data_IF_828536897888
#
_entry.id   IF_828536897888
#
_cell.length_a   1.000
_cell.length_b   1.000
_cell.length_c   1.000
_cell.angle_alpha   90.00
_cell.angle_beta   90.00
_cell.angle_gamma   90.00
#
_symmetry.space_group_name_H-M   'P 1'
#
loop_
_entity.id
_entity.type
_entity.pdbx_description
1 polymer ?
#
# COMPACT_ATOMS: atom_id res chain seq x y z
N UNK A 1 -9.49 9.42 17.93
CA UNK A 1 -8.92 8.20 17.76
C UNK A 1 -8.46 8.19 16.46
N UNK A 2 -6.57 7.39 16.46
CA UNK A 2 -6.16 7.63 15.53
C UNK A 2 -6.16 6.55 14.05
N UNK A 3 -6.29 6.91 13.12
CA UNK A 3 -6.52 6.08 12.08
C UNK A 3 -5.14 5.80 11.34
N UNK A 4 -4.08 5.02 11.52
CA UNK A 4 -3.06 4.74 11.12
C UNK A 4 -2.59 4.04 9.65
N UNK A 5 -4.21 3.64 8.63
CA UNK A 5 -3.49 3.46 7.86
C UNK A 5 -4.91 3.68 6.76
N UNK A 6 -5.39 3.74 5.91
CA UNK A 6 -5.99 4.04 5.18
C UNK A 6 -6.13 2.90 4.06
N UNK A 7 -6.18 2.74 2.57
CA UNK A 7 -6.01 1.62 1.60
C UNK A 7 -4.54 0.87 1.76
N UNK A 8 -4.40 -0.41 2.76
CA UNK A 8 -3.24 -1.00 2.81
C UNK A 8 -2.76 -2.38 2.20
N UNK A 9 -2.23 -2.45 1.32
CA UNK A 9 -1.91 -4.02 0.93
C UNK A 9 -0.58 -4.45 1.65
N UNK A 10 -0.81 -5.43 2.36
CA UNK A 10 0.70 -6.08 2.72
C UNK A 10 0.79 -7.70 2.66
N UNK A 11 1.98 -7.97 2.06
CA UNK A 11 2.80 -9.27 2.32
C UNK A 11 3.75 -10.04 2.88
N UNK A 12 3.32 -11.28 3.19
CA UNK A 12 4.38 -11.70 3.90
C UNK A 12 5.60 -12.31 2.98
N UNK A 13 7.37 -12.09 3.64
CA UNK A 13 8.16 -12.41 2.40
C UNK A 13 8.48 -14.38 2.94
N UNK A 14 8.48 -15.64 2.04
CA UNK A 14 8.96 -16.62 2.19
C UNK A 14 7.46 -17.15 2.01
N UNK A 15 6.24 -16.33 1.79
CA UNK A 15 4.76 -17.05 1.07
C UNK A 15 5.18 -16.91 -0.24
N UNK A 16 4.14 -17.72 -1.02
CA UNK A 16 3.47 -17.87 -2.14
C UNK A 16 2.33 -17.60 -2.37
N UNK A 17 1.54 -16.98 -3.26
CA UNK A 17 0.08 -16.97 -3.34
C UNK A 17 0.03 -15.25 -4.21
N UNK A 18 -1.23 -15.09 -4.68
CA UNK A 18 -1.15 -13.86 -5.46
C UNK A 18 -2.53 -12.94 -4.97
N UNK A 19 -1.97 -11.27 -4.63
CA UNK A 19 -3.00 -10.57 -4.48
C UNK A 19 -3.43 -10.07 -5.71
N UNK A 20 -4.43 -9.89 -6.66
CA UNK A 20 -4.76 -9.63 -7.81
C UNK A 20 -6.27 -8.77 -7.99
N UNK A 21 -6.21 -8.11 -9.24
CA UNK A 21 -7.78 -7.60 -9.44
C UNK A 21 -8.14 -6.38 -8.68
N UNK A 22 -7.54 -5.95 -7.47
CA UNK A 22 -7.87 -5.27 -6.26
C UNK A 22 -7.87 -4.09 -6.51
N UNK A 23 -9.45 -3.17 -6.24
CA UNK A 23 -9.76 -1.77 -6.15
C UNK A 23 -10.02 -1.00 -5.19
N UNK A 24 -9.15 0.35 -4.70
CA UNK A 24 -9.42 1.10 -3.60
C UNK A 24 -10.40 2.37 -4.53
N UNK A 25 -11.63 2.70 -4.01
CA UNK A 25 -12.29 3.92 -4.73
C UNK A 25 -13.03 4.67 -4.05
N UNK A 26 -13.14 5.46 -4.34
CA UNK A 26 -14.20 6.85 -3.34
C UNK A 26 -13.86 6.69 -1.96
N UNK A 27 -12.97 7.21 -1.31
CA UNK A 27 -12.40 7.57 -0.14
C UNK A 27 -12.13 8.64 0.07
N UNK A 28 -12.48 8.96 1.67
CA UNK A 28 -12.45 10.30 1.97
C UNK A 28 -11.44 9.75 3.46
N UNK A 29 -10.45 10.85 3.30
CA UNK A 29 -9.72 10.35 4.84
C UNK A 29 -9.24 11.39 5.63
N UNK A 30 -9.53 11.22 6.77
CA UNK A 30 -9.36 12.42 7.70
C UNK A 30 -8.10 11.75 8.56
N UNK A 31 -6.80 12.75 8.82
CA UNK A 31 -6.10 12.96 9.55
C UNK A 31 -5.29 11.26 9.72
N UNK A 32 -5.11 10.63 8.27
CA UNK A 32 -4.33 9.43 8.44
C UNK A 32 -2.90 9.40 8.44
N UNK A 33 -2.18 8.71 9.08
CA UNK A 33 -0.87 8.52 9.11
C UNK A 33 -0.51 7.63 8.08
N UNK A 34 -0.94 6.87 7.23
CA UNK A 34 -0.38 6.27 5.82
C UNK A 34 -1.41 5.95 4.97
N UNK A 35 -2.25 7.02 4.40
CA UNK A 35 -3.13 7.00 3.37
C UNK A 35 -3.25 5.37 2.55
N UNK A 36 -1.93 5.51 2.38
CA UNK A 36 -1.83 4.35 0.78
C UNK A 36 -0.66 3.69 0.75
N UNK A 37 -0.16 2.27 1.35
CA UNK A 37 0.12 1.30 1.34
C UNK A 37 -0.04 0.24 0.44
N UNK A 38 1.78 0.00 -0.37
CA UNK A 38 2.23 -1.53 -0.79
C UNK A 38 3.19 -1.48 0.24
N UNK A 39 3.16 -2.73 1.33
CA UNK A 39 4.22 -3.19 1.62
C UNK A 39 4.52 -4.70 1.51
N UNK A 40 5.27 -5.64 0.26
CA UNK A 40 5.68 -6.75 0.35
C UNK A 40 6.97 -7.17 0.75
N UNK A 41 7.40 -6.52 1.89
CA UNK A 41 8.60 -6.88 3.03
C UNK A 41 8.65 -7.15 4.18
N UNK A 42 7.21 -7.30 4.29
CA UNK A 42 6.99 -7.81 5.77
C UNK A 42 7.93 -9.13 6.21
N UNK A 43 8.34 -9.05 7.37
CA UNK A 43 9.45 -10.30 7.65
C UNK A 43 9.29 -9.78 9.26
N UNK A 44 9.24 -11.02 9.62
CA UNK A 44 9.32 -11.30 11.32
C UNK A 44 10.63 -12.23 11.65
N UNK A 45 11.70 -12.23 10.82
CA UNK A 45 12.85 -13.18 10.81
C UNK A 45 14.03 -12.54 10.73
N UNK A 46 15.13 -12.77 11.25
CA UNK A 46 16.54 -12.14 10.58
C UNK A 46 17.16 -11.92 9.04
N UNK A 47 16.70 -13.02 8.49
CA UNK A 47 16.12 -13.32 6.85
C UNK A 47 15.24 -13.30 5.89
N UNK A 48 14.97 -12.26 4.77
CA UNK A 48 14.31 -11.81 4.24
C UNK A 48 14.59 -13.20 3.00
N UNK A 49 13.24 -13.77 2.95
CA UNK A 49 13.62 -15.23 2.09
C UNK A 49 12.77 -14.94 0.60
N UNK A 50 13.18 -15.47 -0.24
CA UNK A 50 13.24 -15.01 -2.08
C UNK A 50 11.85 -14.88 -2.09
N UNK A 51 10.62 -15.80 -1.64
CA UNK A 51 9.72 -15.81 -2.88
C UNK A 51 8.37 -14.51 -2.13
N UNK A 52 8.08 -14.17 -2.34
CA UNK A 52 7.13 -12.81 -1.72
C UNK A 52 5.53 -13.54 -3.16
N UNK A 53 4.61 -13.19 -2.58
CA UNK A 53 3.31 -13.19 -2.83
C UNK A 53 2.85 -12.32 -4.01
N UNK A 54 2.74 -12.64 -4.98
CA UNK A 54 2.56 -10.97 -6.10
C UNK A 54 1.63 -10.94 -6.42
N UNK A 55 1.97 -9.25 -5.92
CA UNK A 55 0.89 -8.00 -6.77
C UNK A 55 0.41 -7.86 -7.42
N UNK A 56 -0.46 -7.80 -8.35
CA UNK A 56 -0.82 -7.49 -9.73
C UNK A 56 -2.10 -6.88 -9.72
N UNK A 57 -2.05 -5.89 -10.58
CA UNK A 57 -3.36 -5.34 -11.29
C UNK A 57 -4.26 -4.64 -9.65
N UNK A 58 -3.80 -3.65 -9.30
CA UNK A 58 -4.13 -2.50 -8.30
C UNK A 58 -4.35 -1.59 -8.47
N UNK A 59 -5.97 -1.32 -8.38
CA UNK A 59 -5.57 0.30 -8.84
C UNK A 59 -6.24 1.01 -7.40
N UNK A 60 -5.98 2.56 -7.02
CA UNK A 60 -6.22 3.21 -5.69
C UNK A 60 -6.91 4.75 -7.29
N UNK A 61 -8.02 4.79 -6.65
CA UNK A 61 -8.76 5.60 -7.73
C UNK A 61 -9.76 6.49 -6.67
N UNK A 62 -9.86 8.09 -6.77
CA UNK A 62 -10.91 9.09 -6.62
C UNK A 62 -10.90 8.70 -4.54
N UNK A 63 -9.71 9.08 -4.12
CA UNK A 63 -9.29 8.99 -2.76
C UNK A 63 -8.79 10.77 -2.82
N UNK A 64 -9.45 11.38 -1.61
CA UNK A 64 -8.90 12.42 -1.09
C UNK A 64 -9.05 12.45 0.70
N UNK A 65 -8.28 14.09 1.05
CA UNK A 65 -8.49 14.01 2.77
C UNK A 65 -7.05 14.63 2.85
N UNK A 66 -6.78 14.14 4.04
CA UNK A 66 -5.90 14.38 4.69
C UNK A 66 -5.04 13.47 5.83
N UNK A 67 -3.76 13.66 5.64
CA UNK A 67 -2.78 13.18 6.33
C UNK A 67 -1.30 13.71 7.42
N UNK A 68 -1.78 13.01 8.70
CA UNK A 68 -0.18 13.62 9.04
C UNK A 68 1.16 13.24 9.03
N UNK A 69 1.70 12.62 8.09
CA UNK A 69 2.63 12.39 7.32
C UNK A 69 2.75 12.76 5.99
N UNK A 70 4.32 13.58 5.40
CA UNK A 70 4.59 13.85 4.27
C UNK A 70 4.48 12.39 3.47
N UNK A 71 5.05 12.01 3.38
CA UNK A 71 4.58 10.44 3.08
C UNK A 71 3.15 9.85 2.73
N UNK A 72 2.25 10.15 2.06
CA UNK A 72 1.32 9.79 1.99
C UNK A 72 1.00 8.72 0.85
N UNK A 73 1.72 8.28 0.47
CA UNK A 73 1.75 6.84 -0.80
C UNK A 73 2.95 6.31 -0.51
N UNK A 74 3.20 4.72 0.00
CA UNK A 74 4.10 4.22 0.18
C UNK A 74 3.89 3.12 -0.60
N UNK A 75 4.80 2.63 -2.24
CA UNK A 75 5.12 1.49 -2.22
C UNK A 75 5.87 0.33 -2.43
N UNK A 76 6.31 -0.40 -1.47
CA UNK A 76 7.35 -0.92 -1.48
C UNK A 76 7.24 -2.12 -1.60
N UNK A 77 7.74 -2.72 -3.00
CA UNK A 77 7.32 -4.20 -3.51
C UNK A 77 9.24 -5.06 -3.06
N UNK A 78 8.81 -6.36 -3.62
CA UNK A 78 9.94 -6.98 -2.92
C UNK A 78 10.62 -6.89 -3.99
N UNK A 79 11.75 -7.36 -4.17
CA UNK A 79 13.12 -6.96 -5.28
C UNK A 79 12.83 -8.25 -5.99
N UNK A 80 12.38 -9.52 -6.07
CA UNK A 80 12.54 -10.95 -6.25
C UNK A 80 11.11 -10.99 -7.08
N UNK A 81 10.11 -10.35 -6.49
CA UNK A 81 8.58 -10.74 -7.11
C UNK A 81 7.78 -9.42 -6.63
N UNK A 82 8.28 -8.55 -8.39
CA UNK A 82 7.82 -6.82 -8.31
C UNK A 82 6.16 -6.56 -8.31
N UNK A 83 5.87 -6.33 -7.90
CA UNK A 83 4.68 -5.49 -8.52
C UNK A 83 4.37 -5.10 -9.68
N UNK A 84 3.35 -5.46 -10.35
CA UNK A 84 2.86 -5.54 -11.72
C UNK A 84 1.51 -4.14 -11.79
N UNK A 85 1.45 -3.31 -12.53
CA UNK A 85 0.36 -2.69 -12.90
C UNK A 85 -0.58 -2.24 -11.97
N UNK A 86 0.16 -1.45 -11.13
CA UNK A 86 -0.17 -0.72 -9.66
C UNK A 86 -0.60 0.62 -10.62
N UNK A 87 -1.58 1.25 -10.29
CA UNK A 87 -2.75 2.18 -10.73
C UNK A 87 -2.94 3.33 -9.66
N UNK A 88 -2.64 4.33 -10.04
CA UNK A 88 -2.84 5.74 -8.86
C UNK A 88 -3.49 6.22 -9.98
N UNK A 89 -4.84 6.88 -9.73
CA UNK A 89 -5.93 8.20 -10.40
C UNK A 89 -6.43 9.07 -9.49
N UNK A 90 -6.61 9.86 -9.78
CA UNK A 90 -7.53 11.07 -9.00
C UNK A 90 -6.74 10.92 -7.17
N UNK A 91 -6.27 11.09 -6.62
CA UNK A 91 -5.44 11.04 -5.45
C UNK A 91 -5.11 12.97 -4.86
N UNK A 92 -6.14 13.09 -4.08
CA UNK A 92 -5.90 14.38 -3.50
C UNK A 92 -5.67 13.95 -2.03
N UNK A 93 -4.63 14.04 -1.39
CA UNK A 93 -4.05 13.66 -0.49
C UNK A 93 -2.81 15.22 0.52
N UNK A 94 -3.93 15.99 1.26
CA UNK A 94 -3.01 16.92 1.73
C UNK A 94 -2.43 16.71 3.03
N UNK A 95 -1.37 17.42 3.18
CA UNK A 95 -0.97 16.97 4.50
C UNK A 95 -1.03 18.14 5.48
N UNK A 96 -1.13 18.09 6.69
CA UNK A 96 -2.29 19.08 7.96
C UNK A 96 -1.36 19.37 9.06
N UNK A 97 0.56 18.65 8.87
CA UNK A 97 1.64 19.29 10.10
C UNK A 97 2.29 20.19 9.62
#
# INVERSE_FOLDING_TARGET
MWHDHGARIKTWQGRSGFAKNITFQNMIMDNVQNPIIIDQNYCDRETMQESSVEVNNVTFKNIRGTTIFKEAIKVSCSTNVLCSQIALGNIHLNFEG
#
